data_IF_070927888689
#
_entry.id   IF_070927888689
#
_cell.length_a   1.000
_cell.length_b   1.000
_cell.length_c   1.000
_cell.angle_alpha   90.00
_cell.angle_beta   90.00
_cell.angle_gamma   90.00
#
_symmetry.space_group_name_H-M   'P 1'
#
loop_
_entity.id
_entity.type
_entity.pdbx_description
1 polymer ?
#
# COMPACT_ATOMS: atom_id res chain seq x y z
N UNK A 1 17.41 41.70 3.21
CA UNK A 1 16.47 41.58 3.65
C UNK A 1 15.69 40.19 2.99
N UNK A 2 16.24 39.27 3.68
CA UNK A 2 15.68 37.48 2.82
C UNK A 2 14.69 37.04 3.19
N UNK A 3 13.64 37.64 2.64
CA UNK A 3 11.95 36.86 2.16
C UNK A 3 12.45 35.50 2.90
N UNK A 4 11.56 34.92 3.78
CA UNK A 4 11.34 33.64 3.72
C UNK A 4 9.79 33.43 3.24
N UNK A 5 10.25 32.27 2.53
CA UNK A 5 8.72 31.22 2.46
C UNK A 5 8.64 30.51 3.14
N UNK A 6 7.58 30.93 3.86
CA UNK A 6 6.79 30.03 4.60
C UNK A 6 6.09 29.21 3.59
N UNK A 7 6.16 27.53 3.13
CA UNK A 7 5.05 26.84 2.96
C UNK A 7 4.68 25.94 4.11
N UNK A 8 3.39 26.70 4.53
CA UNK A 8 2.70 25.06 5.86
C UNK A 8 1.26 25.52 5.43
N UNK A 9 0.81 24.94 4.61
CA UNK A 9 -0.76 24.33 5.07
C UNK A 9 -1.84 24.27 3.76
N UNK A 10 -2.16 22.91 3.91
CA UNK A 10 -3.36 22.57 3.48
C UNK A 10 -4.59 23.66 3.68
N UNK A 11 -5.42 24.47 3.06
CA UNK A 11 -6.11 24.87 3.29
C UNK A 11 -7.19 24.55 2.36
N UNK A 12 -8.59 24.09 2.20
CA UNK A 12 -9.90 24.81 1.39
C UNK A 12 -9.16 25.05 -0.13
N UNK A 13 -9.79 23.63 -0.83
CA UNK A 13 -10.14 23.73 -2.45
C UNK A 13 -11.46 23.41 -2.49
N UNK A 14 -11.92 24.98 -2.39
CA UNK A 14 -13.37 25.80 -3.26
C UNK A 14 -13.90 24.60 -4.38
N UNK A 15 -14.48 23.83 -4.40
CA UNK A 15 -15.29 22.63 -5.70
C UNK A 15 -15.47 23.53 -6.92
N UNK A 16 -14.80 24.90 -7.72
CA UNK A 16 -15.95 24.99 -8.84
C UNK A 16 -15.28 24.55 -9.75
N UNK A 17 -16.15 23.80 -10.23
CA UNK A 17 -16.26 23.13 -11.55
C UNK A 17 -15.49 23.00 -12.74
N UNK A 18 -14.98 21.53 -12.80
CA UNK A 18 -14.76 20.82 -14.14
C UNK A 18 -15.89 20.04 -13.93
N UNK A 19 -16.77 19.85 -14.58
CA UNK A 19 -17.80 18.95 -14.57
C UNK A 19 -18.60 19.12 -15.59
N UNK A 20 -18.22 18.72 -16.64
CA UNK A 20 -19.12 17.84 -17.75
C UNK A 20 -18.77 17.08 -18.71
N UNK A 21 -17.95 16.05 -18.02
CA UNK A 21 -17.57 14.33 -18.65
C UNK A 21 -17.68 13.57 -17.61
N UNK A 22 -18.25 13.81 -16.42
CA UNK A 22 -18.66 12.73 -15.33
C UNK A 22 -19.90 11.88 -15.28
N UNK A 23 -18.90 10.53 -15.39
CA UNK A 23 -20.35 9.62 -15.67
C UNK A 23 -21.11 9.64 -14.08
N UNK A 24 -22.63 9.78 -14.62
CA UNK A 24 -23.45 9.70 -13.85
C UNK A 24 -24.48 8.19 -13.66
N UNK A 25 -25.24 8.23 -12.56
CA UNK A 25 -25.46 7.15 -11.73
C UNK A 25 -27.02 7.05 -11.82
N UNK A 26 -27.91 6.19 -11.84
CA UNK A 26 -29.10 6.26 -11.29
C UNK A 26 -29.28 5.29 -9.55
N UNK A 27 -30.50 6.00 -9.02
CA UNK A 27 -30.81 5.19 -7.66
C UNK A 27 -30.44 3.90 -8.14
N UNK A 28 -31.14 3.38 -9.41
CA UNK A 28 -31.41 2.08 -9.22
C UNK A 28 -30.26 1.05 -9.53
N UNK A 29 -29.30 1.48 -10.37
CA UNK A 29 -27.97 1.10 -10.84
C UNK A 29 -27.26 1.08 -9.51
N UNK A 30 -27.12 1.55 -8.17
CA UNK A 30 -26.27 1.75 -7.51
C UNK A 30 -26.79 0.81 -6.24
N UNK A 31 -28.44 0.84 -5.97
CA UNK A 31 -29.07 0.32 -5.36
C UNK A 31 -28.88 -1.44 -5.28
N UNK A 32 -29.14 -1.69 -6.35
CA UNK A 32 -28.65 -3.02 -6.76
C UNK A 32 -27.35 -3.50 -7.00
N UNK A 33 -26.25 -2.71 -6.58
CA UNK A 33 -24.95 -3.18 -6.45
C UNK A 33 -24.91 -3.79 -4.72
N UNK A 34 -23.96 -4.85 -4.81
CA UNK A 34 -23.93 -5.70 -3.66
C UNK A 34 -22.97 -5.06 -2.45
N UNK A 35 -23.26 -5.13 -1.91
CA UNK A 35 -22.90 -3.94 -0.37
C UNK A 35 -21.57 -4.44 -0.07
N UNK A 36 -20.99 -3.52 -0.42
CA UNK A 36 -19.61 -3.51 -0.64
C UNK A 36 -18.28 -2.42 -0.43
N UNK A 37 -17.82 -2.30 -0.26
CA UNK A 37 -16.59 -0.85 -0.33
C UNK A 37 -16.57 -0.54 -1.72
N UNK A 38 -16.67 -0.93 -3.00
CA UNK A 38 -17.46 -0.53 -3.99
C UNK A 38 -18.23 -0.02 -4.54
N UNK A 39 -19.54 -0.61 -3.71
CA UNK A 39 -21.26 -0.14 -3.61
C UNK A 39 -20.44 1.37 -3.09
N UNK A 40 -20.08 1.38 -1.78
CA UNK A 40 -19.96 2.85 -1.25
C UNK A 40 -19.17 3.77 -1.96
N UNK A 41 -18.49 4.19 -2.80
CA UNK A 41 -17.63 4.66 -3.69
C UNK A 41 -18.38 4.87 -4.74
N UNK A 42 -19.56 4.08 -5.39
CA UNK A 42 -20.72 4.22 -6.14
C UNK A 42 -21.83 5.43 -5.54
N UNK A 43 -21.73 4.92 -4.51
CA UNK A 43 -22.87 6.11 -3.47
C UNK A 43 -22.28 7.49 -3.43
N UNK A 44 -21.35 7.42 -3.24
CA UNK A 44 -20.22 8.72 -2.83
C UNK A 44 -20.37 9.21 -4.25
N UNK A 45 -19.94 8.59 -5.27
CA UNK A 45 -20.48 9.13 -6.71
C UNK A 45 -21.64 9.84 -7.08
N UNK A 46 -22.62 9.01 -6.94
CA UNK A 46 -24.17 9.33 -6.82
C UNK A 46 -24.66 10.29 -5.72
N UNK A 47 -24.37 10.89 -4.56
CA UNK A 47 -24.30 11.55 -3.60
C UNK A 47 -23.64 13.16 -4.30
N UNK A 48 -23.33 12.82 -5.12
CA UNK A 48 -22.14 14.20 -5.35
C UNK A 48 -22.89 14.36 -6.66
N UNK A 49 -24.13 14.30 -6.96
CA UNK A 49 -24.44 14.48 -8.22
C UNK A 49 -25.29 15.61 -7.96
N UNK A 50 -25.73 16.68 -8.91
CA UNK A 50 -26.44 17.63 -8.72
C UNK A 50 -28.03 16.88 -8.62
N UNK A 51 -28.13 15.97 -9.38
CA UNK A 51 -29.51 15.17 -9.60
C UNK A 51 -30.61 14.91 -8.02
N UNK A 52 -29.21 14.09 -7.87
CA UNK A 52 -29.93 13.36 -6.70
C UNK A 52 -30.52 14.09 -5.50
N UNK A 53 -31.63 13.48 -5.03
CA UNK A 53 -32.81 14.22 -4.39
C UNK A 53 -32.10 14.14 -2.73
N UNK A 54 -32.80 14.66 -1.66
CA UNK A 54 -32.33 14.28 -0.38
C UNK A 54 -32.95 13.47 0.15
N UNK A 55 -34.23 12.86 -0.74
CA UNK A 55 -34.64 11.78 -0.40
C UNK A 55 -34.08 10.30 -1.02
N UNK A 56 -33.82 10.54 -2.25
CA UNK A 56 -32.60 8.90 -2.75
C UNK A 56 -31.33 9.10 -1.59
N UNK A 57 -30.87 10.11 -1.46
CA UNK A 57 -29.90 10.33 -0.23
C UNK A 57 -29.92 9.71 0.62
N UNK A 58 -31.36 9.69 1.58
CA UNK A 58 -31.46 9.20 2.84
C UNK A 58 -31.67 7.50 2.38
N UNK A 59 -31.96 6.71 1.43
CA UNK A 59 -32.42 5.88 0.81
C UNK A 59 -31.25 5.18 0.59
N UNK A 60 -30.50 5.55 -0.09
CA UNK A 60 -29.26 5.12 -0.79
C UNK A 60 -27.95 4.42 0.37
N UNK A 61 -28.29 5.51 1.81
CA UNK A 61 -27.28 5.72 2.70
C UNK A 61 -27.20 3.73 3.35
N UNK A 62 -28.43 3.79 3.63
CA UNK A 62 -28.55 2.45 4.18
C UNK A 62 -28.01 1.06 3.47
N UNK A 63 -27.64 1.41 2.43
CA UNK A 63 -26.91 0.24 1.92
C UNK A 63 -25.09 0.68 1.86
N UNK A 64 -25.29 1.14 2.61
CA UNK A 64 -23.45 1.68 2.28
C UNK A 64 -22.68 0.59 3.64
N UNK A 65 -21.42 -0.04 3.05
CA UNK A 65 -20.82 -0.95 4.43
C UNK A 65 -20.18 -0.48 5.08
N UNK A 66 -19.45 1.13 5.21
CA UNK A 66 -18.79 1.93 5.82
C UNK A 66 -18.69 2.88 5.45
N UNK A 67 -18.52 3.89 6.32
CA UNK A 67 -18.82 5.40 6.78
C UNK A 67 -17.38 6.00 6.61
N UNK A 68 -17.18 6.54 5.58
CA UNK A 68 -15.67 7.20 5.10
C UNK A 68 -15.93 8.86 5.63
N UNK A 69 -15.32 9.55 5.65
CA UNK A 69 -15.50 11.21 5.64
C UNK A 69 -16.10 11.90 4.42
N UNK A 70 -15.52 11.12 3.34
CA UNK A 70 -16.22 11.86 2.12
C UNK A 70 -17.61 11.23 1.70
N UNK A 71 -18.26 10.10 2.43
CA UNK A 71 -19.41 9.74 2.30
C UNK A 71 -20.13 10.54 3.05
N UNK A 72 -19.82 10.86 4.59
CA UNK A 72 -20.11 11.49 5.88
C UNK A 72 -20.44 12.92 5.04
N UNK A 73 -19.69 13.53 4.49
CA UNK A 73 -19.61 15.03 4.08
C UNK A 73 -20.65 15.35 2.66
N UNK A 74 -20.66 14.09 1.50
CA UNK A 74 -21.61 14.23 0.28
C UNK A 74 -23.06 13.71 1.13
N UNK A 75 -22.96 13.36 2.29
CA UNK A 75 -24.60 12.45 2.95
C UNK A 75 -25.25 13.75 3.28
N UNK A 76 -24.68 14.83 4.22
CA UNK A 76 -24.21 15.98 4.65
C UNK A 76 -25.06 16.84 3.90
N UNK A 77 -24.16 17.29 3.08
CA UNK A 77 -24.50 18.01 1.74
C UNK A 77 -25.81 18.01 1.35
N UNK A 78 -26.55 17.00 0.87
CA UNK A 78 -27.59 16.44 0.34
C UNK A 78 -28.71 16.40 1.45
N UNK A 79 -28.62 16.22 2.49
CA UNK A 79 -29.68 15.95 3.65
C UNK A 79 -29.95 16.82 4.87
N UNK A 80 -28.43 17.50 4.88
CA UNK A 80 -28.62 18.69 6.06
C UNK A 80 -28.23 17.56 7.39
N UNK A 81 -28.64 16.37 7.13
CA UNK A 81 -27.99 15.87 8.09
C UNK A 81 -26.69 14.50 8.59
N UNK A 82 -26.34 14.27 10.05
CA UNK A 82 -24.83 13.47 9.78
C UNK A 82 -25.56 11.68 9.48
N UNK A 83 -24.92 10.96 8.60
CA UNK A 83 -25.05 9.91 8.02
C UNK A 83 -24.56 8.93 9.32
N UNK A 84 -25.35 7.93 9.40
CA UNK A 84 -25.27 7.04 10.52
C UNK A 84 -25.39 5.42 10.08
N UNK A 85 -24.49 4.69 10.33
CA UNK A 85 -24.93 3.18 9.64
C UNK A 85 -25.46 2.47 11.47
N UNK A 86 -26.36 1.41 11.48
CA UNK A 86 -26.38 0.41 12.29
C UNK A 86 -24.86 -0.15 12.58
N UNK A 87 -24.61 -0.48 13.83
CA UNK A 87 -23.24 -1.58 14.37
C UNK A 87 -23.55 -2.74 13.66
N UNK A 88 -22.38 -3.06 13.08
CA UNK A 88 -22.47 -4.20 12.53
C UNK A 88 -22.16 -5.20 13.75
N UNK A 89 -23.03 -6.55 13.91
CA UNK A 89 -22.16 -7.73 14.74
C UNK A 89 -20.56 -7.93 14.94
N UNK A 90 -20.06 -7.52 15.85
CA UNK A 90 -18.71 -8.03 15.67
C UNK A 90 -18.24 -9.25 15.21
N UNK A 91 -17.34 -9.14 13.81
CA UNK A 91 -16.86 -10.55 13.12
C UNK A 91 -15.79 -11.25 13.99
N UNK A 92 -15.79 -11.08 14.95
CA UNK A 92 -14.51 -11.50 15.80
C UNK A 92 -14.47 -13.04 16.11
N UNK A 93 -14.05 -13.87 15.20
CA UNK A 93 -13.48 -15.13 16.25
C UNK A 93 -13.02 -15.26 17.71
N UNK A 94 -13.01 -16.15 18.65
CA UNK A 94 -12.16 -15.72 19.54
C UNK A 94 -10.58 -15.47 19.63
N UNK A 95 -10.42 -16.81 18.69
CA UNK A 95 -8.96 -16.95 17.71
C UNK A 95 -8.22 -15.27 17.71
N UNK A 96 -9.40 -14.72 17.16
CA UNK A 96 -8.65 -13.15 16.48
C UNK A 96 -8.34 -12.28 17.37
N UNK A 97 -9.29 -11.95 18.90
CA UNK A 97 -9.31 -11.61 19.59
C UNK A 97 -8.04 -11.83 20.74
N UNK A 98 -7.36 -13.26 20.57
CA UNK A 98 -6.45 -13.29 21.50
C UNK A 98 -5.35 -13.26 20.58
N UNK A 99 -5.26 -13.46 19.43
CA UNK A 99 -3.94 -12.46 18.42
C UNK A 99 -3.60 -11.08 18.31
N UNK A 100 -5.08 -10.35 18.22
CA UNK A 100 -4.78 -8.91 18.74
C UNK A 100 -3.88 -8.28 19.99
N UNK A 101 -4.86 -9.26 20.82
CA UNK A 101 -4.02 -8.74 22.48
C UNK A 101 -3.05 -8.94 22.54
N UNK A 102 -2.16 -10.77 21.81
CA UNK A 102 -0.43 -11.01 21.76
C UNK A 102 -0.10 -9.56 20.97
N UNK A 103 -0.50 -9.43 19.57
CA UNK A 103 -0.04 -8.47 18.89
C UNK A 103 0.27 -7.38 19.21
N UNK A 104 -0.39 -6.07 20.27
CA UNK A 104 -0.61 -5.44 20.87
C UNK A 104 0.41 -5.41 22.03
N UNK A 105 0.69 -6.28 22.50
CA UNK A 105 1.74 -6.31 23.88
C UNK A 105 2.81 -6.46 23.48
N UNK A 106 3.24 -7.45 22.03
CA UNK A 106 4.30 -7.62 21.42
C UNK A 106 4.62 -6.38 20.88
N UNK A 107 4.23 -5.57 20.21
CA UNK A 107 4.40 -4.08 19.92
C UNK A 107 5.20 -3.20 20.64
N UNK A 108 4.48 -3.83 22.05
CA UNK A 108 4.69 -2.56 23.44
C UNK A 108 6.21 -3.22 23.44
N UNK A 109 6.41 -4.05 23.75
CA UNK A 109 8.15 -4.83 24.18
C UNK A 109 8.73 -4.13 23.04
N UNK A 110 8.43 -4.11 21.22
CA UNK A 110 9.38 -3.97 20.42
C UNK A 110 9.65 -2.42 20.52
N UNK A 111 8.71 -1.47 20.61
CA UNK A 111 9.09 -0.20 20.66
C UNK A 111 9.41 0.12 22.24
N UNK A 112 9.36 -0.82 23.11
CA UNK A 112 10.56 -0.29 24.17
C UNK A 112 11.95 -1.08 24.06
N UNK A 113 12.06 -1.77 23.13
CA UNK A 113 13.47 -2.14 23.16
C UNK A 113 13.73 -0.92 21.88
N UNK A 114 13.00 -0.37 21.25
CA UNK A 114 13.78 0.52 20.10
C UNK A 114 14.25 1.80 21.32
N UNK A 115 13.04 2.34 22.24
CA UNK A 115 13.34 3.15 23.29
C UNK A 115 14.84 2.79 24.12
N UNK A 116 15.07 1.75 24.35
CA UNK A 116 16.22 1.38 25.23
C UNK A 116 17.86 1.41 24.06
N UNK A 117 17.86 1.28 23.12
CA UNK A 117 18.84 1.26 22.15
C UNK A 117 18.82 2.83 22.14
N UNK A 118 18.04 3.95 21.84
CA UNK A 118 18.37 5.12 22.07
C UNK A 118 18.71 5.90 23.63
N UNK A 119 18.85 5.02 24.30
CA UNK A 119 18.85 4.85 25.99
C UNK A 119 20.49 4.74 26.41
N UNK A 120 20.74 3.96 25.38
CA UNK A 120 22.01 3.11 25.13
C UNK A 120 22.14 1.62 26.37
N UNK A 121 20.78 1.40 26.48
CA UNK A 121 20.64 0.15 27.31
C UNK A 121 20.98 -1.02 26.81
N UNK A 122 21.18 -1.18 25.87
CA UNK A 122 21.46 -2.45 24.85
C UNK A 122 21.05 -3.70 25.13
N UNK A 123 21.67 -4.16 26.28
CA UNK A 123 21.32 -5.32 27.37
C UNK A 123 19.72 -5.53 27.31
N UNK A 124 19.22 -4.71 27.85
CA UNK A 124 17.91 -4.81 28.33
C UNK A 124 16.89 -4.45 26.66
N UNK A 125 17.54 -3.84 26.14
CA UNK A 125 16.66 -3.87 24.39
C UNK A 125 17.19 -5.40 24.06
N UNK A 126 17.51 -6.21 24.13
CA UNK A 126 17.93 -7.36 23.73
C UNK A 126 16.60 -8.31 24.09
N UNK A 127 16.47 -8.26 25.88
CA UNK A 127 15.82 -8.78 26.65
C UNK A 127 14.11 -8.77 26.13
N UNK A 128 13.61 -7.23 25.94
CA UNK A 128 12.72 -6.97 25.39
C UNK A 128 12.04 -6.94 23.82
N UNK A 129 13.26 -7.51 23.17
CA UNK A 129 13.21 -7.91 21.22
C UNK A 129 12.88 -9.45 21.69
N UNK A 130 13.20 -10.28 22.57
CA UNK A 130 12.76 -11.68 22.48
C UNK A 130 11.46 -11.67 23.27
N UNK A 131 11.12 -11.16 24.51
CA UNK A 131 10.06 -10.62 24.79
C UNK A 131 9.27 -10.41 23.28
N UNK A 132 9.04 -9.68 22.32
CA UNK A 132 8.61 -9.09 21.23
C UNK A 132 8.38 -10.19 20.38
N UNK A 133 9.53 -10.83 20.19
CA UNK A 133 9.60 -12.47 19.25
C UNK A 133 8.79 -13.44 19.67
N UNK A 134 8.61 -13.83 21.00
CA UNK A 134 8.29 -15.09 21.68
C UNK A 134 6.53 -14.93 21.52
N UNK A 135 6.01 -13.45 21.34
CA UNK A 135 4.26 -13.36 21.08
C UNK A 135 4.19 -12.73 19.95
N UNK A 136 4.49 -12.46 18.99
CA UNK A 136 4.57 -12.05 17.39
C UNK A 136 4.27 -13.49 17.19
N UNK A 137 2.62 -13.20 16.35
CA UNK A 137 2.18 -14.44 15.17
C UNK A 137 2.31 -14.63 14.56
N UNK A 138 2.81 -13.14 13.21
CA UNK A 138 2.88 -13.03 12.47
C UNK A 138 4.60 -13.26 11.91
N UNK A 139 4.52 -14.07 10.73
CA UNK A 139 6.07 -14.43 10.57
C UNK A 139 7.00 -12.87 10.49
N UNK A 140 6.44 -11.46 9.52
CA UNK A 140 7.67 -11.15 9.49
C UNK A 140 7.69 -9.74 10.23
N UNK A 141 6.94 -9.95 11.74
CA UNK A 141 7.11 -9.62 12.75
C UNK A 141 8.36 -9.84 13.76
N UNK A 142 8.35 -11.52 13.70
CA UNK A 142 9.31 -12.69 14.29
C UNK A 142 10.47 -11.91 13.14
N UNK A 143 10.72 -11.58 11.91
CA UNK A 143 11.57 -11.54 11.48
C UNK A 143 12.34 -10.41 11.67
N UNK A 144 11.47 -9.38 11.74
CA UNK A 144 12.24 -8.05 12.37
C UNK A 144 12.39 -8.19 13.50
N UNK A 145 12.25 -8.66 14.46
CA UNK A 145 13.11 -8.63 15.95
C UNK A 145 14.33 -9.84 15.78
N UNK A 146 14.13 -10.65 14.68
CA UNK A 146 15.34 -11.73 14.90
C UNK A 146 16.67 -10.51 14.26
N UNK A 147 16.04 -9.65 13.41
CA UNK A 147 17.13 -8.49 12.62
C UNK A 147 17.60 -7.63 13.76
N UNK A 148 16.79 -7.24 14.50
CA UNK A 148 16.98 -6.18 15.52
C UNK A 148 18.11 -7.04 16.60
N UNK A 149 17.57 -8.40 17.00
CA UNK A 149 18.79 -9.17 17.85
C UNK A 149 20.30 -9.30 17.34
N UNK A 150 20.32 -9.76 15.93
CA UNK A 150 21.28 -9.94 15.12
C UNK A 150 22.16 -8.47 15.17
N UNK A 151 21.50 -7.09 14.75
CA UNK A 151 22.08 -5.72 14.56
C UNK A 151 22.81 -5.45 16.32
N UNK A 152 22.36 -6.00 17.64
CA UNK A 152 22.70 -6.02 18.80
C UNK A 152 23.45 -6.92 18.68
N UNK A 153 23.50 -8.54 18.99
CA UNK A 153 24.25 -9.38 19.75
C UNK A 153 25.45 -9.57 18.46
N UNK A 154 25.28 -9.35 17.27
CA UNK A 154 26.18 -10.11 16.04
C UNK A 154 26.02 -11.45 15.78
N UNK A 155 25.18 -12.15 16.51
CA UNK A 155 25.11 -13.47 16.38
C UNK A 155 24.39 -14.13 15.55
N UNK A 156 25.28 -14.91 14.27
CA UNK A 156 24.81 -14.78 12.54
C UNK A 156 23.65 -16.07 12.94
N UNK A 157 23.04 -16.64 14.03
CA UNK A 157 22.11 -17.88 14.09
C UNK A 157 21.16 -17.42 13.63
N UNK A 158 20.92 -15.85 14.25
CA UNK A 158 19.66 -15.23 14.19
C UNK A 158 19.46 -14.74 12.42
N UNK A 159 20.75 -14.56 11.62
CA UNK A 159 20.87 -14.71 10.22
C UNK A 159 20.27 -15.76 9.58
N UNK A 160 20.78 -16.77 10.20
CA UNK A 160 20.33 -18.17 9.64
C UNK A 160 18.74 -18.41 9.93
N UNK A 161 18.24 -18.20 11.23
CA UNK A 161 16.41 -18.06 11.48
C UNK A 161 16.12 -17.42 10.32
N UNK A 162 16.75 -15.62 9.71
CA UNK A 162 15.93 -15.51 8.77
C UNK A 162 16.20 -15.73 7.37
N UNK A 163 17.02 -16.36 6.97
CA UNK A 163 17.35 -17.37 5.85
C UNK A 163 16.04 -18.18 5.86
N UNK A 164 15.76 -18.80 6.78
CA UNK A 164 14.37 -20.12 6.88
C UNK A 164 13.67 -19.36 6.77
N UNK A 165 12.97 -18.12 6.78
CA UNK A 165 11.86 -17.73 6.73
C UNK A 165 10.85 -17.69 5.14
N UNK A 166 9.90 -18.24 5.15
CA UNK A 166 8.97 -18.15 4.45
C UNK A 166 8.65 -16.72 3.66
N UNK A 167 8.35 -16.12 4.76
CA UNK A 167 7.60 -14.59 3.96
C UNK A 167 8.64 -13.46 3.71
N UNK A 168 8.66 -13.19 2.28
CA UNK A 168 9.44 -12.26 1.95
C UNK A 168 9.07 -11.33 2.26
N UNK A 169 10.87 -10.64 3.27
CA UNK A 169 10.54 -9.18 3.72
C UNK A 169 11.48 -8.34 3.49
N UNK A 170 12.19 -7.09 4.32
CA UNK A 170 12.89 -6.64 3.96
C UNK A 170 14.57 -7.09 4.73
N UNK A 171 14.06 -7.66 5.77
CA UNK A 171 14.82 -8.15 6.69
C UNK A 171 15.46 -9.47 6.39
N UNK A 172 14.48 -10.19 5.47
CA UNK A 172 15.44 -11.78 5.07
C UNK A 172 15.63 -11.21 3.94
N UNK A 173 15.72 -10.48 3.48
CA UNK A 173 16.66 -9.88 1.86
C UNK A 173 18.15 -9.65 2.28
N UNK A 174 18.03 -8.55 3.50
CA UNK A 174 19.47 -8.42 4.46
C UNK A 174 20.00 -9.40 4.66
N UNK A 175 19.06 -10.36 5.46
CA UNK A 175 19.99 -11.86 5.90
C UNK A 175 20.98 -12.36 4.80
N UNK A 176 20.34 -12.48 3.73
CA UNK A 176 20.59 -13.02 2.69
C UNK A 176 22.14 -11.95 1.77
N UNK A 177 21.92 -10.66 1.46
CA UNK A 177 22.85 -9.97 1.07
C UNK A 177 23.83 -10.17 2.49
N UNK A 178 23.78 -10.03 3.36
CA UNK A 178 24.44 -10.11 4.42
C UNK A 178 25.98 -11.57 4.76
N UNK A 179 24.87 -12.32 4.14
CA UNK A 179 25.49 -14.03 3.92
C UNK A 179 25.81 -14.33 2.59
N UNK A 180 25.81 -13.49 1.66
CA UNK A 180 26.44 -12.88 0.47
C UNK A 180 25.02 -14.57 -0.21
N UNK A 181 23.90 -14.81 0.38
CA UNK A 181 23.34 -15.82 -0.18
C UNK A 181 22.40 -15.51 -1.45
N UNK A 182 21.04 -15.91 -2.00
CA UNK A 182 20.25 -16.27 -3.26
C UNK A 182 19.18 -15.76 -2.39
N UNK A 183 18.54 -15.03 -2.88
CA UNK A 183 17.08 -14.06 -2.79
C UNK A 183 16.17 -15.71 -2.29
N UNK A 184 15.08 -15.62 -1.53
CA UNK A 184 14.02 -17.07 -1.15
C UNK A 184 13.67 -17.39 -2.29
N UNK A 185 13.44 -18.45 -2.62
CA UNK A 185 12.77 -18.99 -3.90
C UNK A 185 11.45 -19.44 -4.07
N UNK A 186 10.94 -18.80 -2.16
CA UNK A 186 9.10 -18.99 -2.52
C UNK A 186 8.86 -17.03 -2.78
N UNK A 187 9.58 -16.39 -3.37
CA UNK A 187 9.72 -15.59 -4.61
C UNK A 187 8.83 -16.18 -6.17
N UNK A 188 7.45 -15.72 -6.49
CA UNK A 188 6.95 -16.34 -7.37
C UNK A 188 6.67 -15.76 -8.84
N UNK A 189 6.93 -15.61 -9.37
CA UNK A 189 6.66 -14.99 -10.48
C UNK A 189 5.36 -15.82 -11.54
N UNK A 190 4.17 -15.50 -11.70
CA UNK A 190 3.28 -16.52 -12.45
C UNK A 190 3.87 -16.34 -13.76
N UNK A 191 3.48 -17.56 -14.86
CA UNK A 191 3.58 -17.54 -16.25
C UNK A 191 2.14 -17.65 -16.63
N UNK A 192 1.25 -16.95 -17.59
CA UNK A 192 0.11 -17.00 -17.42
C UNK A 192 -0.10 -16.71 -19.14
N UNK A 193 -0.82 -17.29 -19.82
CA UNK A 193 -0.93 -17.67 -21.53
C UNK A 193 -2.16 -16.85 -21.92
N UNK A 194 -3.58 -17.39 -21.00
CA UNK A 194 -4.51 -16.69 -21.32
C UNK A 194 -4.64 -15.22 -21.14
N UNK A 195 -5.06 -14.68 -22.20
CA UNK A 195 -5.43 -13.10 -22.49
C UNK A 195 -6.17 -12.12 -21.55
N UNK A 196 -7.93 -12.89 -21.17
CA UNK A 196 -8.58 -12.93 -20.48
C UNK A 196 -9.45 -13.50 -20.07
N UNK A 197 -10.71 -13.47 -19.49
CA UNK A 197 -11.51 -14.86 -18.94
C UNK A 197 -12.95 -14.42 -19.26
N UNK A 198 -13.91 -15.14 -19.27
CA UNK A 198 -15.18 -14.75 -19.47
C UNK A 198 -16.01 -14.44 -18.17
N UNK A 199 -16.84 -13.63 -18.04
CA UNK A 199 -17.76 -13.26 -17.29
C UNK A 199 -17.10 -12.73 -15.98
N UNK A 200 -15.76 -11.79 -16.14
CA UNK A 200 -14.95 -11.24 -14.90
C UNK A 200 -14.51 -10.31 -16.07
N UNK A 201 -15.09 -8.70 -15.74
CA UNK A 201 -14.49 -7.69 -16.04
C UNK A 201 -13.42 -6.92 -14.95
N UNK A 202 -11.96 -7.19 -15.49
CA UNK A 202 -10.84 -7.23 -14.59
C UNK A 202 -10.39 -5.38 -14.28
N UNK A 203 -11.50 -4.27 -14.71
CA UNK A 203 -11.17 -3.36 -14.72
C UNK A 203 -12.58 -2.68 -13.86
N UNK A 204 -13.76 -3.46 -13.84
CA UNK A 204 -15.16 -3.28 -13.02
C UNK A 204 -15.16 -3.42 -11.47
N UNK A 205 -14.98 -2.32 -10.79
CA UNK A 205 -15.20 -2.47 -9.41
C UNK A 205 -16.06 -3.31 -8.29
N UNK A 206 -17.27 -3.73 -9.16
CA UNK A 206 -18.48 -4.79 -9.03
C UNK A 206 -18.42 -5.91 -9.12
N UNK A 207 -17.24 -6.39 -10.28
CA UNK A 207 -17.51 -7.70 -10.52
C UNK A 207 -15.98 -8.03 -9.50
N UNK A 208 -15.21 -6.96 -9.25
CA UNK A 208 -14.20 -7.29 -8.03
C UNK A 208 -15.42 -7.38 -6.59
N UNK A 209 -15.49 -6.51 -6.04
CA UNK A 209 -16.96 -6.72 -5.09
C UNK A 209 -17.48 -8.43 -5.14
N UNK A 210 -17.93 -8.86 -6.42
CA UNK A 210 -18.75 -10.06 -6.73
C UNK A 210 -17.48 -11.18 -6.43
N UNK A 211 -16.68 -10.94 -6.80
CA UNK A 211 -15.23 -11.74 -6.43
C UNK A 211 -14.41 -12.11 -5.06
N UNK A 212 -14.92 -10.86 -4.07
CA UNK A 212 -15.01 -10.92 -2.71
C UNK A 212 -15.35 -11.07 -2.07
N UNK A 213 -16.91 -11.30 -2.17
CA UNK A 213 -18.08 -12.07 -1.53
C UNK A 213 -17.88 -13.64 -1.71
N UNK A 214 -17.70 -14.24 -2.70
CA UNK A 214 -17.85 -15.66 -3.04
C UNK A 214 -16.79 -16.63 -2.20
N UNK A 215 -15.21 -15.32 -1.98
CA UNK A 215 -14.25 -15.70 -1.40
C UNK A 215 -14.87 -15.75 0.05
N UNK A 216 -15.94 -15.23 0.77
CA UNK A 216 -16.37 -15.33 1.48
C UNK A 216 -17.54 -16.61 2.48
N UNK A 217 -17.84 -17.19 1.50
CA UNK A 217 -18.41 -18.64 1.32
C UNK A 217 -18.11 -19.02 2.38
N UNK A 218 -18.78 -20.31 2.75
CA UNK A 218 -18.04 -21.22 3.97
C UNK A 218 -17.23 -21.76 3.10
N UNK A 219 -17.67 -22.65 2.12
CA UNK A 219 -17.09 -23.89 1.41
C UNK A 219 -16.35 -23.26 0.07
N UNK A 220 -15.58 -21.80 -0.10
CA UNK A 220 -15.12 -21.37 -1.09
C UNK A 220 -13.83 -22.30 -1.21
N UNK A 221 -13.02 -22.64 -2.21
CA UNK A 221 -12.02 -22.95 -1.90
C UNK A 221 -11.50 -22.02 -2.85
N UNK A 222 -10.13 -21.30 -2.36
CA UNK A 222 -9.80 -19.91 -3.02
C UNK A 222 -8.51 -20.40 -4.23
N UNK A 223 -8.03 -21.74 -4.26
CA UNK A 223 -7.45 -21.99 -5.66
C UNK A 223 -8.52 -21.98 -6.80
N UNK A 224 -9.57 -22.91 -6.66
CA UNK A 224 -10.48 -23.07 -7.45
C UNK A 224 -10.80 -21.52 -8.56
N UNK A 225 -10.89 -20.55 -6.88
CA UNK A 225 -11.61 -19.24 -7.64
C UNK A 225 -10.08 -18.92 -7.98
N UNK A 226 -9.34 -18.69 -7.71
CA UNK A 226 -8.23 -18.31 -8.21
C UNK A 226 -7.95 -18.67 -10.34
N UNK A 227 -8.25 -19.94 -10.27
CA UNK A 227 -8.13 -20.65 -11.03
C UNK A 227 -9.34 -19.89 -12.47
N UNK A 228 -10.45 -19.60 -11.98
CA UNK A 228 -11.19 -19.12 -12.52
C UNK A 228 -11.10 -17.67 -13.06
N UNK A 229 -10.21 -16.76 -12.64
CA UNK A 229 -9.52 -15.38 -12.90
C UNK A 229 -7.90 -15.45 -13.57
N UNK A 230 -7.54 -16.75 -13.97
CA UNK A 230 -6.39 -17.00 -14.29
C UNK A 230 -6.61 -16.42 -15.75
N UNK A 231 -6.07 -15.19 -15.82
CA UNK A 231 -5.73 -14.72 -17.23
C UNK A 231 -4.49 -13.48 -16.88
N UNK A 232 -3.90 -12.42 -18.09
CA UNK A 232 -3.49 -11.72 -18.28
C UNK A 232 -3.85 -10.42 -17.65
N UNK A 233 -4.60 -10.40 -18.19
CA UNK A 233 -6.04 -9.37 -17.17
C UNK A 233 -6.21 -9.30 -15.66
N UNK A 234 -6.65 -10.20 -15.60
CA UNK A 234 -7.10 -10.53 -14.12
C UNK A 234 -6.05 -11.37 -13.25
N UNK A 235 -4.71 -10.83 -13.53
CA UNK A 235 -3.64 -11.62 -13.12
C UNK A 235 -3.59 -10.81 -11.29
N UNK A 236 -3.96 -9.86 -11.20
CA UNK A 236 -3.95 -9.08 -9.94
C UNK A 236 -4.98 -9.89 -8.91
N UNK A 237 -5.98 -10.20 -9.20
CA UNK A 237 -7.00 -11.03 -8.76
C UNK A 237 -6.29 -12.80 -8.24
N UNK A 238 -6.26 -13.07 -9.40
CA UNK A 238 -5.30 -14.53 -9.42
C UNK A 238 -4.45 -14.61 -8.36
N UNK A 239 -3.08 -13.73 -8.52
CA UNK A 239 -2.11 -14.10 -7.50
C UNK A 239 -2.68 -13.29 -6.28
N UNK A 240 -3.17 -12.60 -5.87
CA UNK A 240 -4.03 -12.45 -4.93
C UNK A 240 -5.25 -13.55 -4.24
N UNK A 241 -5.66 -13.98 -5.31
CA UNK A 241 -6.32 -15.32 -4.52
C UNK A 241 -5.19 -16.70 -4.08
N UNK A 242 -4.38 -16.69 -5.09
CA UNK A 242 -3.13 -17.85 -4.88
C UNK A 242 -2.39 -17.82 -3.69
N UNK A 243 -2.27 -15.96 -3.30
CA UNK A 243 -1.60 -15.91 -2.21
C UNK A 243 -2.36 -16.14 -1.08
N UNK A 244 -3.79 -15.95 -0.85
CA UNK A 244 -4.46 -16.32 0.68
C UNK A 244 -4.63 -17.66 0.65
N UNK A 245 -5.07 -18.62 -0.48
CA UNK A 245 -5.16 -20.21 -0.88
C UNK A 245 -3.78 -20.82 0.15
N UNK A 246 -2.57 -20.21 -0.25
CA UNK A 246 -1.23 -20.70 0.54
C UNK A 246 -1.15 -19.93 1.89
N UNK A 247 -1.94 -18.99 2.86
CA UNK A 247 -1.80 -18.59 3.78
C UNK A 247 -0.54 -17.38 3.85
N UNK A 248 -0.44 -17.09 2.35
CA UNK A 248 1.30 -15.91 1.83
C UNK A 248 2.52 -16.58 2.26
N UNK A 249 2.40 -17.91 2.22
CA UNK A 249 3.52 -18.65 2.25
C UNK A 249 4.92 -18.58 1.07
N UNK A 250 3.66 -18.11 0.31
CA UNK A 250 4.28 -18.30 -1.08
C UNK A 250 3.98 -16.43 -1.75
N UNK A 251 5.21 -15.82 -1.90
CA UNK A 251 5.04 -14.29 -2.68
C UNK A 251 4.85 -14.29 -3.71
N UNK A 252 4.09 -13.74 -4.49
CA UNK A 252 3.52 -13.75 -5.95
C UNK A 252 4.36 -12.00 -6.28
N UNK A 253 4.80 -12.30 -7.51
CA UNK A 253 5.73 -11.20 -8.43
C UNK A 253 5.32 -11.28 -9.71
N UNK A 254 3.66 -10.46 -10.54
CA UNK A 254 3.36 -11.11 -11.59
C UNK A 254 4.19 -9.27 -12.29
N UNK A 255 4.79 -9.12 -13.22
CA UNK A 255 4.85 -8.44 -14.34
C UNK A 255 3.64 -7.51 -15.61
N UNK A 256 2.50 -7.52 -15.12
CA UNK A 256 1.21 -7.25 -16.01
C UNK A 256 1.46 -5.93 -16.58
N UNK A 257 0.70 -5.76 -17.98
CA UNK A 257 0.98 -4.65 -19.22
C UNK A 257 2.46 -4.29 -19.27
N UNK A 258 3.33 -5.65 -19.11
CA UNK A 258 4.68 -5.33 -20.17
C UNK A 258 4.92 -4.70 -21.45
N UNK A 259 3.79 -4.30 -22.31
CA UNK A 259 3.39 -3.39 -23.61
C UNK A 259 3.23 -1.68 -22.93
N UNK A 260 2.33 -1.46 -22.12
CA UNK A 260 2.70 -0.16 -21.38
C UNK A 260 3.73 -0.36 -20.72
N UNK A 261 4.35 -0.64 -20.15
CA UNK A 261 6.03 -0.72 -19.34
C UNK A 261 6.91 -0.61 -20.40
N UNK A 262 7.21 -0.89 -21.07
CA UNK A 262 8.05 -1.07 -22.34
C UNK A 262 9.05 0.04 -22.39
N UNK A 263 8.16 1.47 -22.93
CA UNK A 263 8.42 2.60 -22.46
C UNK A 263 9.66 3.70 -22.16
N UNK A 264 9.58 2.61 -20.39
CA UNK A 264 10.42 3.17 -19.14
C UNK A 264 11.69 2.02 -19.24
N UNK A 265 12.26 3.06 -18.04
CA UNK A 265 13.37 2.39 -17.60
C UNK A 265 13.67 1.36 -16.95
N UNK A 266 14.20 0.66 -16.30
CA UNK A 266 14.09 -0.88 -15.88
C UNK A 266 13.57 -0.35 -14.21
N UNK A 267 14.42 1.00 -13.94
CA UNK A 267 14.56 0.89 -12.80
C UNK A 267 13.12 1.78 -12.25
N UNK A 268 12.24 2.43 -13.54
CA UNK A 268 10.96 3.21 -13.00
C UNK A 268 9.95 1.92 -13.46
N UNK A 269 10.22 1.13 -14.31
CA UNK A 269 9.68 -0.17 -13.93
C UNK A 269 9.58 -0.86 -12.65
N UNK A 270 10.65 -0.96 -12.35
CA UNK A 270 10.81 -1.98 -10.68
C UNK A 270 9.90 -1.04 -9.40
N UNK A 271 9.80 0.25 -9.67
CA UNK A 271 9.53 1.34 -8.75
C UNK A 271 7.67 1.09 -8.94
N UNK A 272 7.17 1.55 -10.46
CA UNK A 272 5.64 1.55 -10.22
C UNK A 272 5.29 0.32 -10.25
N UNK A 273 5.92 -0.80 -10.38
CA UNK A 273 5.43 -2.56 -10.48
C UNK A 273 5.27 -3.10 -8.56
N UNK A 274 6.46 -1.87 -7.85
CA UNK A 274 6.46 -1.93 -6.73
C UNK A 274 5.51 -1.50 -6.06
N UNK A 275 5.04 -0.39 -6.03
CA UNK A 275 3.81 0.51 -6.16
C UNK A 275 2.66 -0.23 -6.32
N UNK A 276 2.44 -0.92 -7.51
CA UNK A 276 1.33 -1.24 -7.60
C UNK A 276 1.37 -2.48 -6.72
N UNK A 277 1.94 -3.36 -6.60
CA UNK A 277 2.19 -4.54 -5.97
C UNK A 277 1.30 -3.98 -4.43
N UNK A 278 2.89 -2.98 -4.02
CA UNK A 278 1.81 -3.04 -3.04
C UNK A 278 0.71 -2.09 -2.18
N UNK A 279 -0.02 -1.29 -3.39
CA UNK A 279 -0.75 -0.53 -2.91
C UNK A 279 -2.30 -1.74 -3.53
N UNK A 280 -2.43 -2.32 -4.51
CA UNK A 280 -3.44 -3.44 -5.09
C UNK A 280 -3.55 -4.26 -4.99
N UNK A 281 -2.36 -5.17 -5.30
CA UNK A 281 -1.80 -6.79 -5.99
C UNK A 281 -2.05 -6.43 -7.30
N UNK A 282 -1.96 -5.49 -7.86
CA UNK A 282 -2.15 -5.02 -9.39
C UNK A 282 -3.93 -5.53 -9.58
N UNK A 283 -4.82 -5.28 -8.84
CA UNK A 283 -5.71 -5.51 -9.29
C UNK A 283 -7.02 -3.87 -9.92
N UNK A 284 -7.45 -4.12 -11.29
CA UNK A 284 -7.46 -2.43 -11.44
C UNK A 284 -8.59 -2.50 -11.06
N UNK A 285 -9.45 -2.58 -11.16
CA UNK A 285 -10.81 -2.72 -9.78
C UNK A 285 -10.66 -2.17 -8.53
N UNK A 286 -9.69 -2.10 -7.87
CA UNK A 286 -9.44 -1.91 -6.62
C UNK A 286 -9.96 -0.86 -5.91
N UNK A 287 -10.52 -0.52 -5.13
CA UNK A 287 -11.10 0.82 -3.92
C UNK A 287 -11.35 0.12 -2.94
N UNK A 288 -10.30 1.81 -2.41
CA UNK A 288 -9.97 1.78 -0.81
C UNK A 288 -11.09 2.22 -0.33
N UNK A 289 -11.17 1.82 1.30
CA UNK A 289 -11.94 2.67 2.15
C UNK A 289 -12.15 4.16 2.51
N UNK A 290 -11.21 4.57 1.56
CA UNK A 290 -11.13 6.37 1.89
C UNK A 290 -11.03 6.97 -0.04
N UNK A 291 -11.64 5.74 -0.62
CA UNK A 291 -11.54 6.08 -2.34
C UNK A 291 -10.94 6.67 -3.16
N UNK A 292 -9.44 5.41 -2.74
CA UNK A 292 -8.38 5.58 -3.71
C UNK A 292 -8.58 4.29 -4.36
N UNK A 293 -8.49 4.76 -5.82
CA UNK A 293 -9.35 3.93 -7.39
C UNK A 293 -7.64 3.65 -7.55
N UNK A 294 -7.93 2.13 -8.54
CA UNK A 294 -7.08 1.62 -9.70
C UNK A 294 -6.28 0.81 -8.90
N UNK A 295 -5.19 0.03 -9.64
CA UNK A 295 -3.91 -0.69 -9.15
C UNK A 295 -3.18 0.34 -8.42
N UNK A 296 -3.00 1.79 -8.95
CA UNK A 296 -2.31 2.88 -8.04
C UNK A 296 -2.37 3.11 -7.48
N UNK A 297 -3.85 3.25 -6.39
CA UNK A 297 -4.78 3.79 -5.51
C UNK A 297 -4.79 5.09 -5.14
N UNK A 298 -4.96 5.80 -6.28
CA UNK A 298 -5.11 7.39 -6.59
C UNK A 298 -6.12 7.67 -5.96
N UNK A 299 -5.79 8.73 -4.70
CA UNK A 299 -6.86 9.64 -4.31
C UNK A 299 -7.76 10.63 -5.03
N UNK A 300 -9.43 10.57 -5.24
CA UNK A 300 -9.86 11.85 -5.96
C UNK A 300 -9.30 13.16 -6.17
N UNK A 301 -9.00 13.85 -5.36
CA UNK A 301 -8.03 15.22 -5.54
C UNK A 301 -6.87 14.86 -5.93
N UNK A 302 -5.94 14.03 -6.12
CA UNK A 302 -5.06 14.00 -7.14
C UNK A 302 -4.88 13.59 -8.37
N UNK A 303 -5.95 12.34 -8.65
CA UNK A 303 -6.37 12.12 -10.40
C UNK A 303 -7.15 13.69 -10.54
N UNK A 304 -7.49 14.70 -10.06
CA UNK A 304 -8.01 15.96 -10.50
C UNK A 304 -7.29 17.18 -10.81
N UNK A 305 -6.23 17.07 -9.50
CA UNK A 305 -4.71 17.59 -10.01
C UNK A 305 -4.05 17.52 -11.35
N UNK A 306 -3.72 16.10 -11.16
CA UNK A 306 -3.15 15.42 -12.27
C UNK A 306 -3.68 16.16 -13.96
N UNK A 307 -5.06 15.57 -13.50
CA UNK A 307 -5.55 15.88 -14.94
C UNK A 307 -5.41 17.98 -15.48
N UNK A 308 -5.84 18.70 -14.30
CA UNK A 308 -5.66 19.62 -14.92
C UNK A 308 -4.76 20.35 -15.17
N UNK A 309 -3.09 19.50 -14.42
CA UNK A 309 -1.74 19.61 -15.08
C UNK A 309 -1.65 19.33 -16.58
N UNK A 310 -2.38 17.90 -17.12
CA UNK A 310 -2.07 17.42 -18.18
C UNK A 310 -3.13 18.74 -19.23
N UNK A 311 -3.92 19.27 -18.91
CA UNK A 311 -5.35 19.85 -19.96
C UNK A 311 -5.95 19.08 -20.01
N UNK A 312 -5.93 17.33 -19.60
CA UNK A 312 -7.25 16.59 -19.76
C UNK A 312 -8.37 16.28 -18.82
N UNK A 313 -9.50 16.36 -19.78
CA UNK A 313 -10.76 16.45 -18.58
C UNK A 313 -10.92 14.57 -18.76
N UNK A 314 -10.98 13.94 -17.02
CA UNK A 314 -10.93 12.49 -17.11
C UNK A 314 -12.45 12.63 -16.00
N UNK A 315 -12.89 11.07 -15.74
CA UNK A 315 -13.65 10.46 -15.19
C UNK A 315 -12.89 9.74 -13.56
N UNK A 316 -13.00 9.96 -12.95
CA UNK A 316 -12.57 8.76 -11.65
C UNK A 316 -12.69 7.08 -11.98
N UNK A 317 -13.45 7.02 -12.55
CA UNK A 317 -13.14 5.42 -13.42
C UNK A 317 -12.17 4.97 -14.45
N UNK A 318 -11.72 6.08 -14.63
CA UNK A 318 -10.83 6.17 -15.40
C UNK A 318 -9.29 5.45 -14.77
N UNK A 319 -9.30 5.61 -13.52
CA UNK A 319 -8.17 4.72 -13.21
C UNK A 319 -8.24 3.31 -12.82
N UNK A 320 -9.39 2.99 -13.39
CA UNK A 320 -9.47 1.69 -13.29
C UNK A 320 -9.03 0.62 -14.58
N UNK A 321 -8.66 1.64 -15.42
CA UNK A 321 -8.22 1.20 -16.51
C UNK A 321 -6.56 1.52 -16.85
N UNK A 322 -5.98 0.21 -16.43
CA UNK A 322 -4.31 -0.11 -16.26
C UNK A 322 -3.34 0.62 -17.09
N UNK A 323 -3.98 1.35 -18.26
CA UNK A 323 -3.16 2.19 -18.88
C UNK A 323 -3.17 3.66 -18.35
N UNK A 324 -4.08 4.17 -18.55
CA UNK A 324 -4.35 5.53 -17.61
C UNK A 324 -3.77 5.56 -16.36
N UNK A 325 -4.39 4.43 -15.61
CA UNK A 325 -3.52 4.30 -13.79
C UNK A 325 -1.91 4.66 -13.72
N UNK A 326 -1.20 3.68 -14.88
CA UNK A 326 0.38 3.59 -15.45
C UNK A 326 0.82 4.91 -15.76
N UNK A 327 0.13 5.92 -16.27
CA UNK A 327 0.22 6.98 -16.88
C UNK A 327 -0.03 8.12 -15.98
N UNK A 328 -0.92 7.95 -14.57
CA UNK A 328 -0.98 8.90 -14.01
C UNK A 328 0.28 8.37 -12.83
N UNK A 329 0.63 7.16 -12.45
CA UNK A 329 1.77 6.86 -11.66
C UNK A 329 3.04 7.58 -12.11
N UNK A 330 3.58 7.14 -13.70
CA UNK A 330 4.45 7.68 -14.16
C UNK A 330 4.84 9.56 -13.76
N UNK A 331 3.91 9.89 -14.09
CA UNK A 331 3.72 11.71 -14.39
C UNK A 331 3.88 11.99 -12.72
N UNK A 332 3.17 11.28 -11.57
CA UNK A 332 3.23 11.49 -10.50
C UNK A 332 4.70 11.11 -9.59
N UNK A 333 5.00 9.96 -10.15
CA UNK A 333 7.04 10.01 -9.65
C UNK A 333 7.77 10.93 -10.20
N UNK A 334 7.84 11.18 -11.60
CA UNK A 334 8.41 12.34 -12.10
C UNK A 334 8.36 13.28 -11.06
N UNK A 335 7.18 13.90 -10.78
CA UNK A 335 7.42 15.06 -9.67
C UNK A 335 7.98 14.36 -8.10
N UNK A 336 7.72 13.37 -8.00
CA UNK A 336 8.81 13.15 -6.15
C UNK A 336 10.23 12.79 -6.44
N UNK A 337 10.48 12.18 -8.06
CA UNK A 337 11.96 12.06 -8.58
C UNK A 337 12.35 13.72 -8.60
N UNK A 338 12.20 14.65 -9.02
CA UNK A 338 12.57 15.89 -9.20
C UNK A 338 12.94 15.97 -7.21
N UNK A 339 13.01 15.70 -6.08
CA UNK A 339 13.30 15.81 -4.88
C UNK A 339 13.71 14.76 -4.47
N UNK A 340 13.29 13.16 -4.48
CA UNK A 340 13.77 11.87 -3.92
C UNK A 340 14.09 11.32 -5.02
N UNK A 341 15.70 11.04 -4.66
CA UNK A 341 16.45 9.98 -5.47
C UNK A 341 16.26 8.40 -4.85
N UNK A 342 15.83 8.32 -3.15
CA UNK A 342 16.13 7.15 -3.03
C UNK A 342 14.31 6.84 -2.98
N UNK A 343 14.53 4.93 -3.53
CA UNK A 343 12.88 4.42 -3.74
C UNK A 343 12.04 4.27 -2.37
N UNK A 344 12.50 4.56 -0.96
CA UNK A 344 12.27 4.04 -0.09
C UNK A 344 11.49 5.55 0.45
N UNK A 345 12.46 6.70 -0.12
CA UNK A 345 11.93 8.16 0.70
C UNK A 345 10.49 8.35 -0.59
N UNK A 346 11.00 7.99 -1.97
CA UNK A 346 9.60 7.97 -2.50
C UNK A 346 8.33 7.51 -2.70
N UNK A 347 8.68 6.13 -2.17
CA UNK A 347 7.43 5.46 -1.34
C UNK A 347 7.07 6.04 -0.20
N UNK A 348 7.78 6.43 0.39
CA UNK A 348 6.90 7.54 2.01
C UNK A 348 6.68 8.39 1.48
N UNK A 349 6.91 9.59 0.18
CA UNK A 349 6.22 10.45 -0.51
C UNK A 349 4.64 10.08 -0.94
N UNK A 350 4.85 9.22 -1.85
CA UNK A 350 3.90 8.33 -2.65
C UNK A 350 2.82 7.99 -1.65
N UNK A 351 3.05 7.05 -0.31
CA UNK A 351 2.08 7.10 0.14
C UNK A 351 1.39 7.83 1.23
N UNK A 352 2.55 9.02 2.15
CA UNK A 352 2.51 9.88 3.02
C UNK A 352 2.38 11.17 2.71
N UNK A 353 3.04 11.50 1.36
CA UNK A 353 2.87 12.55 0.90
C UNK A 353 4.05 12.93 1.15
N UNK A 354 4.72 13.95 -0.20
CA UNK A 354 5.83 15.00 0.18
C UNK A 354 6.24 15.47 1.02
N UNK A 355 5.38 16.14 1.46
CA UNK A 355 5.33 17.11 2.50
C UNK A 355 5.44 16.79 3.99
N UNK A 356 5.13 15.42 4.62
CA UNK A 356 5.17 14.80 5.19
C UNK A 356 6.83 14.07 5.11
N UNK A 357 7.20 13.38 3.67
CA UNK A 357 8.49 12.53 3.92
C UNK A 357 9.59 14.15 4.16
N UNK A 358 9.72 15.58 3.42
CA UNK A 358 10.28 16.22 3.81
C UNK A 358 10.77 16.37 5.25
N UNK A 359 9.53 16.73 5.87
CA UNK A 359 9.65 17.01 7.12
C UNK A 359 10.25 16.21 8.18
N UNK A 360 10.37 14.94 7.66
CA UNK A 360 10.26 13.52 8.51
C UNK A 360 12.31 13.92 8.29
N UNK A 361 12.20 13.55 7.24
CA UNK A 361 14.08 13.39 6.70
C UNK A 361 15.11 14.70 7.10
N UNK A 362 14.36 15.97 7.20
CA UNK A 362 15.17 16.79 7.52
C UNK A 362 15.42 17.19 9.11
N UNK A 363 14.79 15.92 10.28
CA UNK A 363 15.02 16.08 11.50
C UNK A 363 16.55 15.51 12.03
N UNK A 364 17.22 16.39 12.57
CA UNK A 364 18.79 15.92 12.72
C UNK A 364 18.87 14.83 13.20
N UNK A 365 18.17 13.85 13.36
CA UNK A 365 17.68 12.07 14.65
C UNK A 365 17.43 11.21 13.41
N UNK A 366 17.18 11.93 12.02
CA UNK A 366 16.33 10.73 10.95
C UNK A 366 17.74 10.48 10.22
N UNK A 367 17.85 9.13 9.65
CA UNK A 367 18.75 9.20 8.51
C UNK A 367 20.10 9.78 8.73
N UNK A 368 21.10 9.63 9.30
CA UNK A 368 22.23 10.30 9.35
C UNK A 368 23.11 8.65 9.99
N UNK A 369 23.91 9.47 9.36
CA UNK A 369 25.05 8.45 10.56
C UNK A 369 25.13 8.07 11.93
N UNK A 370 24.95 7.24 12.29
CA UNK A 370 25.30 6.49 13.48
C UNK A 370 24.97 4.96 13.84
N UNK A 371 25.23 4.63 15.02
CA UNK A 371 24.80 3.41 15.61
C UNK A 371 23.42 2.84 15.29
N UNK A 372 23.15 1.63 14.50
CA UNK A 372 22.01 1.07 14.25
C UNK A 372 20.91 1.87 13.20
N UNK A 373 21.67 2.96 12.90
CA UNK A 373 21.21 3.97 11.41
C UNK A 373 21.81 3.34 10.14
N UNK A 374 20.36 3.09 9.25
CA UNK A 374 19.08 3.59 9.17
C UNK A 374 18.00 3.10 9.57
N UNK A 375 18.22 1.89 9.97
CA UNK A 375 17.23 1.06 10.63
C UNK A 375 16.17 1.70 12.02
N UNK A 376 17.37 2.28 12.88
CA UNK A 376 16.81 3.18 13.50
C UNK A 376 15.89 4.64 13.88
N UNK A 377 15.96 4.96 12.47
CA UNK A 377 15.32 6.07 11.69
C UNK A 377 14.13 5.28 11.44
N UNK A 378 14.24 4.04 10.33
CA UNK A 378 12.97 3.53 9.92
C UNK A 378 12.31 3.45 11.06
N UNK A 379 12.69 2.51 12.46
CA UNK A 379 11.53 2.53 13.28
C UNK A 379 11.32 3.34 14.44
N UNK A 380 11.96 4.36 14.87
CA UNK A 380 11.61 5.36 15.26
C UNK A 380 10.27 6.07 14.54
N UNK A 381 10.06 6.38 12.99
CA UNK A 381 8.97 6.73 12.55
C UNK A 381 7.65 6.65 13.04
N UNK A 382 6.78 7.76 13.33
CA UNK A 382 5.47 7.26 14.11
C UNK A 382 4.06 6.98 13.58
N UNK A 383 4.68 7.53 11.92
CA UNK A 383 3.54 7.19 10.85
C UNK A 383 3.89 5.86 10.51
N UNK A 384 2.86 4.71 11.25
CA UNK A 384 3.45 3.26 11.01
C UNK A 384 3.13 2.97 9.59
N UNK A 385 2.28 3.07 9.66
CA UNK A 385 1.20 3.23 7.95
C UNK A 385 2.43 3.27 6.51
N UNK A 386 3.13 4.42 6.65
CA UNK A 386 4.08 5.33 6.04
C UNK A 386 5.45 4.07 6.21
N UNK A 387 6.03 3.50 7.57
CA UNK A 387 6.71 3.06 7.51
C UNK A 387 7.09 2.23 7.16
N UNK A 388 5.84 0.67 7.39
CA UNK A 388 5.87 -0.35 6.67
C UNK A 388 5.31 -0.59 5.42
N UNK A 389 4.61 0.82 5.19
CA UNK A 389 4.44 0.78 3.52
C UNK A 389 6.10 0.95 2.68
N UNK A 390 6.70 1.85 3.35
CA UNK A 390 8.23 2.01 2.66
C UNK A 390 9.06 1.07 2.63
N UNK A 391 9.13 -0.21 4.14
CA UNK A 391 9.97 -1.02 4.19
C UNK A 391 9.72 -2.29 2.86
N UNK A 392 8.37 -2.16 2.61
CA UNK A 392 7.64 -3.23 1.61
C UNK A 392 7.97 -2.95 0.36
N UNK A 393 7.79 -1.59 -0.54
CA UNK A 393 8.18 -1.17 -1.33
C UNK A 393 9.51 -1.15 -1.97
N UNK A 394 10.37 -0.96 -1.18
CA UNK A 394 12.13 -0.58 -1.05
C UNK A 394 11.69 -2.31 -1.57
N UNK A 395 11.49 -3.04 -0.34
CA UNK A 395 11.87 -4.87 -0.71
C UNK A 395 10.98 -5.30 -2.16
N UNK A 396 9.86 -5.14 -2.50
CA UNK A 396 8.94 -5.19 -4.26
C UNK A 396 10.29 -4.54 -5.20
N UNK A 397 10.91 -3.35 -4.68
CA UNK A 397 11.85 -2.50 -5.92
C UNK A 397 13.10 -3.49 -6.30
N UNK A 398 13.71 -3.92 -5.15
CA UNK A 398 15.05 -4.77 -5.49
C UNK A 398 14.61 -6.00 -5.27
N UNK A 399 13.75 -6.57 -5.61
CA UNK A 399 12.99 -7.97 -6.04
C UNK A 399 12.62 -7.63 -7.34
N UNK A 400 11.79 -6.13 -8.38
CA UNK A 400 11.76 -6.35 -9.36
C UNK A 400 12.52 -5.71 -10.42
N UNK A 401 13.62 -5.40 -9.46
CA UNK A 401 14.31 -4.93 -10.67
C UNK A 401 15.54 -6.46 -10.98
N UNK A 402 15.92 -7.38 -9.94
CA UNK A 402 16.02 -8.64 -10.34
C UNK A 402 14.87 -9.09 -11.31
N UNK A 403 14.36 -9.17 -11.36
CA UNK A 403 13.09 -9.54 -12.48
C UNK A 403 13.09 -8.85 -13.71
N UNK A 404 13.50 -7.64 -13.63
CA UNK A 404 13.96 -7.26 -14.95
C UNK A 404 15.20 -7.22 -15.52
N UNK A 405 15.74 -8.26 -14.92
CA UNK A 405 17.63 -8.47 -15.81
C UNK A 405 18.18 -7.43 -14.93
N UNK A 406 18.19 -6.93 -13.90
CA UNK A 406 19.29 -6.05 -13.33
C UNK A 406 19.52 -6.26 -11.73
N UNK A 407 20.59 -7.51 -12.06
CA UNK A 407 21.00 -7.82 -10.40
C UNK A 407 21.38 -6.80 -9.56
N UNK A 408 20.34 -7.10 -8.42
CA UNK A 408 20.28 -5.65 -7.62
C UNK A 408 20.09 -6.38 -5.83
N UNK A 409 20.91 -5.70 -4.86
CA UNK A 409 21.24 -5.98 -3.82
C UNK A 409 20.42 -4.74 -2.88
N UNK A 410 19.33 -5.08 -1.49
CA UNK A 410 19.13 -4.11 -1.10
C UNK A 410 19.70 -3.70 0.15
N UNK A 411 20.62 -4.62 0.56
CA UNK A 411 22.00 -3.80 1.94
C UNK A 411 22.35 -2.39 1.25
N UNK A 412 23.33 -2.42 -0.13
CA UNK A 412 23.53 -1.32 -0.79
C UNK A 412 22.65 0.16 -0.88
N UNK A 413 21.34 -0.23 -0.96
CA UNK A 413 20.08 0.89 -0.80
C UNK A 413 19.93 1.56 0.92
N UNK A 414 19.92 0.50 1.51
CA UNK A 414 19.73 0.65 3.22
C UNK A 414 21.15 1.99 3.63
N UNK A 415 22.10 1.05 2.83
CA UNK A 415 23.41 1.93 3.39
C UNK A 415 23.79 3.45 2.93
N UNK A 416 22.82 3.91 1.89
CA UNK A 416 22.73 5.07 0.88
C UNK A 416 22.00 5.98 1.44
N UNK A 417 20.92 5.14 2.71
CA UNK A 417 19.85 6.31 3.34
C UNK A 417 20.57 7.04 4.19
N UNK A 418 21.73 7.42 5.09
CA UNK A 418 22.76 8.13 5.85
C UNK A 418 23.55 9.21 5.16
N UNK A 419 23.27 8.77 3.59
CA UNK A 419 24.31 9.85 2.61
C UNK A 419 22.76 10.70 1.73
N UNK A 420 22.59 12.02 2.57
CA UNK A 420 21.53 12.74 1.80
C UNK A 420 22.35 13.00 0.73
N UNK A 421 23.38 13.33 -0.34
CA UNK A 421 23.88 13.57 -1.27
C UNK A 421 23.13 12.19 -2.68
N UNK A 422 23.39 11.31 -2.05
CA UNK A 422 22.24 10.22 -2.83
C UNK A 422 20.70 10.24 -2.39
N UNK A 423 20.14 10.74 -1.88
CA UNK A 423 18.31 10.27 -1.41
C UNK A 423 17.85 11.18 -1.75
N UNK A 424 18.08 12.64 -1.42
CA UNK A 424 17.23 13.89 -1.75
C UNK A 424 17.65 14.67 -2.01
N UNK A 425 17.41 16.19 -2.45
CA UNK A 425 17.64 17.49 -2.75
C UNK A 425 17.57 18.15 -1.35
N UNK A 426 16.30 17.63 -0.92
CA UNK A 426 16.14 19.05 0.50
C UNK A 426 17.37 18.83 1.67
N UNK A 427 18.26 18.17 1.86
CA UNK A 427 19.33 17.74 2.52
C UNK A 427 20.54 18.62 2.33
N UNK A 428 20.71 19.19 1.44
CA UNK A 428 21.87 19.41 0.38
C UNK A 428 23.27 20.02 1.26
#
# INVERSE_FOLDING_TARGET
MKLKIVFIAFLLFGINSIALNAKTFTYSQVHHMPKSIEKDYYIWRFLCQRTTTAKEARSIMQDADHLNKKLKEAYKKKTGSTARLAPKPPVFKASDKMDWKLKVEANKYFATGIKLIGKKKLQKAIEYFYKANRMYTQRWEKDKTLFWLYLLTKEKRYLHKLQKSYHINMYTLLAADIEHKKYPRTIITPNISKNSVFGIDAQDPIDWAKMKARMHLPDADLNDLAEDCESKETIGMHTYLKAKACNYQKSYFPMPYRGSMKKFSKERQALIYSIARQESRFVPASVSRSFALGMMQFMPFLIEHIAKKKGEHIDLDDMFNPKKAIEYADYHLDYLNTYLYHPLFVAYAYNGGIGFTKRLIMKSNYFRRGPFEPYLSMEKMTNVQAREYGKRVLTNYVVYMNKLGRSTRLLPYINMLTDPSKTDKFRK
#
